data_IF_670587625224
#
_entry.id   IF_670587625224
#
_cell.length_a   1.000
_cell.length_b   1.000
_cell.length_c   1.000
_cell.angle_alpha   90.00
_cell.angle_beta   90.00
_cell.angle_gamma   90.00
#
_symmetry.space_group_name_H-M   'P 1'
#
loop_
_entity.id
_entity.type
_entity.pdbx_description
1 polymer ?
#
# COMPACT_ATOMS: atom_id res chain seq x y z
N UNK A 1 28.62 -0.67 64.74
CA UNK A 1 27.72 0.18 64.52
C UNK A 1 28.04 0.70 62.60
N UNK A 2 27.75 -0.66 61.93
CA UNK A 2 27.43 -0.26 60.19
C UNK A 2 26.62 0.11 59.68
N UNK A 3 26.28 1.70 59.04
CA UNK A 3 25.16 2.26 58.57
C UNK A 3 25.47 1.56 56.56
N UNK A 4 24.65 1.36 56.33
CA UNK A 4 24.36 0.47 55.13
C UNK A 4 23.64 1.41 54.19
N UNK A 5 24.40 2.27 53.11
CA UNK A 5 23.39 3.51 52.71
C UNK A 5 23.27 2.65 51.26
N UNK A 6 21.87 2.43 51.46
CA UNK A 6 21.14 1.82 50.19
C UNK A 6 21.16 3.07 49.16
N UNK A 7 22.20 2.68 47.76
CA UNK A 7 21.92 3.30 46.95
C UNK A 7 20.59 2.93 45.63
N UNK A 8 19.50 3.78 45.47
CA UNK A 8 18.83 3.05 45.22
C UNK A 8 19.05 3.84 43.51
N UNK A 9 19.02 2.84 42.38
CA UNK A 9 19.53 2.88 40.92
C UNK A 9 17.71 3.16 40.65
N UNK A 10 17.31 4.32 40.31
CA UNK A 10 15.91 4.84 39.66
C UNK A 10 16.44 4.32 37.68
N UNK A 11 15.85 3.20 37.59
CA UNK A 11 15.99 2.98 36.08
C UNK A 11 14.75 3.83 35.41
N UNK A 12 14.91 5.17 34.94
CA UNK A 12 14.19 5.98 34.35
C UNK A 12 14.13 4.91 32.47
N UNK A 13 13.31 4.17 32.86
CA UNK A 13 12.62 3.63 31.46
C UNK A 13 12.24 4.18 30.32
N UNK A 14 12.79 4.99 29.77
CA UNK A 14 11.70 5.83 28.65
C UNK A 14 10.93 4.80 27.32
N UNK A 15 10.02 5.17 27.28
CA UNK A 15 9.27 4.14 26.64
C UNK A 15 10.02 4.29 25.30
N UNK A 16 10.24 3.22 24.31
CA UNK A 16 10.46 3.37 23.19
C UNK A 16 9.50 3.59 22.25
N UNK A 17 9.15 4.93 21.87
CA UNK A 17 7.85 4.94 20.87
C UNK A 17 8.38 3.79 19.94
N UNK A 18 7.75 2.77 19.71
CA UNK A 18 7.88 1.44 18.30
C UNK A 18 7.53 2.18 17.52
N UNK A 19 8.65 2.63 16.71
CA UNK A 19 8.07 2.48 14.67
C UNK A 19 7.35 2.20 14.05
N UNK A 20 6.27 2.99 14.07
CA UNK A 20 4.96 2.77 13.11
C UNK A 20 5.20 1.98 12.22
N UNK A 21 4.70 0.71 11.10
CA UNK A 21 4.99 0.51 9.78
C UNK A 21 3.95 1.50 8.99
N UNK A 22 4.69 2.37 8.16
CA UNK A 22 4.09 3.20 7.11
C UNK A 22 3.85 2.37 5.96
N UNK A 23 2.70 2.40 5.41
CA UNK A 23 2.62 2.07 4.20
C UNK A 23 1.80 3.23 3.01
N UNK A 24 2.60 4.01 1.89
CA UNK A 24 1.67 4.13 0.99
C UNK A 24 1.29 3.19 -0.20
N UNK A 25 0.42 3.98 -1.53
CA UNK A 25 -0.28 3.01 -2.61
C UNK A 25 -0.04 3.92 -3.52
N UNK A 26 0.46 4.03 -5.48
CA UNK A 26 0.43 4.38 -5.97
C UNK A 26 0.03 3.54 -6.89
N UNK A 27 -0.77 3.78 -7.53
CA UNK A 27 -1.99 2.80 -8.57
C UNK A 27 -1.72 3.42 -10.03
N UNK A 28 -1.26 2.78 -10.93
CA UNK A 28 -0.91 3.17 -12.31
C UNK A 28 -2.34 2.36 -13.25
N UNK A 29 -2.87 2.75 -14.43
CA UNK A 29 -3.41 1.81 -14.83
C UNK A 29 -2.74 0.95 -15.84
N UNK A 30 -3.41 -0.18 -16.39
CA UNK A 30 -2.76 -0.89 -17.83
C UNK A 30 -3.87 -0.71 -18.75
N UNK A 31 -3.49 -1.52 -19.78
CA UNK A 31 -3.81 -1.83 -21.23
C UNK A 31 -5.44 -2.00 -21.10
N UNK A 32 -5.52 -3.08 -20.03
CA UNK A 32 -6.50 -3.95 -19.33
C UNK A 32 -7.52 -2.74 -18.95
N UNK A 33 -8.95 -2.54 -18.78
CA UNK A 33 -9.71 -1.81 -18.31
C UNK A 33 -10.17 -2.82 -16.85
N UNK A 34 -10.00 -1.77 -15.83
CA UNK A 34 -10.28 -1.72 -14.63
C UNK A 34 -9.18 -2.41 -13.90
N UNK A 35 -7.99 -2.99 -14.53
CA UNK A 35 -6.75 -3.38 -14.23
C UNK A 35 -6.07 -2.12 -13.69
N UNK A 36 -5.41 -2.41 -12.62
CA UNK A 36 -4.24 -1.53 -12.09
C UNK A 36 -3.12 -1.96 -11.63
N UNK A 37 -1.93 -1.73 -11.65
CA UNK A 37 -0.46 -1.85 -11.35
C UNK A 37 -0.19 -1.06 -10.18
N UNK A 38 -0.02 -1.61 -8.48
CA UNK A 38 -0.04 -0.67 -7.70
C UNK A 38 1.40 -1.24 -7.42
N UNK A 39 2.13 -0.03 -6.75
CA UNK A 39 3.37 0.07 -6.22
C UNK A 39 3.26 0.59 -4.62
N UNK A 40 3.28 0.06 -3.88
CA UNK A 40 3.17 -0.47 -2.40
C UNK A 40 4.40 -0.01 -1.64
N UNK A 41 4.69 1.31 -1.35
CA UNK A 41 6.12 1.62 -0.24
C UNK A 41 6.01 1.22 1.40
N UNK A 42 6.71 0.28 1.69
CA UNK A 42 6.56 0.26 2.93
C UNK A 42 8.08 0.50 3.83
N UNK A 43 7.78 1.28 5.05
CA UNK A 43 8.83 2.37 5.77
C UNK A 43 8.41 1.61 7.34
N UNK A 44 9.50 1.57 8.23
CA UNK A 44 9.07 1.97 9.58
C UNK A 44 10.46 2.33 9.88
N UNK A 45 10.24 3.78 10.83
CA UNK A 45 11.19 4.19 11.23
C UNK A 45 12.01 5.09 10.22
N UNK A 46 11.47 5.29 9.17
CA UNK A 46 11.81 6.03 7.74
C UNK A 46 12.69 5.13 7.16
N UNK A 47 13.04 4.07 7.73
CA UNK A 47 13.51 3.25 6.84
C UNK A 47 12.85 1.93 5.86
N UNK A 48 13.64 1.60 4.95
CA UNK A 48 12.38 0.52 4.19
C UNK A 48 12.49 -0.72 4.46
N UNK A 49 11.17 -1.50 4.55
CA UNK A 49 10.51 -2.84 4.95
C UNK A 49 11.10 -3.40 4.26
N UNK A 50 11.97 -4.37 4.21
CA UNK A 50 12.46 -5.45 2.83
C UNK A 50 12.22 -6.56 3.57
N UNK A 51 11.55 -7.64 2.43
CA UNK A 51 11.41 -9.32 2.68
C UNK A 51 9.58 -9.38 3.45
N UNK A 52 9.12 -8.56 3.03
CA UNK A 52 8.07 -7.91 3.96
C UNK A 52 6.94 -9.31 2.68
N UNK A 53 6.02 -10.14 3.27
CA UNK A 53 5.21 -10.20 2.48
C UNK A 53 3.71 -10.14 3.09
N UNK A 54 2.76 -10.06 1.88
CA UNK A 54 1.37 -9.77 3.02
C UNK A 54 0.19 -9.48 1.40
N UNK A 55 -0.53 -9.77 1.85
CA UNK A 55 -1.77 -9.67 1.00
C UNK A 55 -2.51 -8.56 1.01
N UNK A 56 -2.90 -7.08 -0.56
CA UNK A 56 -4.12 -6.51 -0.78
C UNK A 56 -4.96 -6.76 -0.92
N UNK A 57 -6.14 -6.81 -0.13
CA UNK A 57 -7.87 -6.49 -0.44
C UNK A 57 -8.43 -5.49 -0.17
N UNK A 58 -8.80 -5.16 -1.66
CA UNK A 58 -9.46 -3.67 -1.57
C UNK A 58 -11.11 -4.34 -1.33
N UNK A 59 -11.60 -3.16 -0.97
CA UNK A 59 -13.12 -3.34 -0.88
C UNK A 59 -13.68 -1.90 -1.04
N UNK A 60 -14.62 -1.79 -1.58
CA UNK A 60 -15.39 -0.45 -2.01
C UNK A 60 -16.28 0.25 -1.10
N UNK A 61 -15.85 1.51 -0.31
CA UNK A 61 -16.36 2.05 0.76
C UNK A 61 -17.96 2.49 0.46
N UNK A 62 -18.40 2.63 -0.27
CA UNK A 62 -19.65 3.19 -1.30
C UNK A 62 -20.68 1.86 -0.64
N UNK A 63 -20.11 0.95 -1.32
CA UNK A 63 -20.82 -0.91 -1.12
C UNK A 63 -19.75 -1.98 -0.52
N UNK A 64 -19.52 -2.08 1.03
CA UNK A 64 -18.91 -2.52 1.84
C UNK A 64 -19.47 -4.16 1.08
N UNK A 65 -18.71 -5.14 1.00
CA UNK A 65 -18.80 -6.41 0.96
C UNK A 65 -19.56 -7.06 -0.47
N UNK A 66 -19.98 -5.70 -1.10
CA UNK A 66 -20.55 -6.07 -2.69
C UNK A 66 -19.70 -6.64 -3.69
N UNK A 67 -18.68 -6.31 -4.02
CA UNK A 67 -17.51 -6.98 -4.69
C UNK A 67 -16.04 -7.55 -3.71
N UNK A 68 -16.91 -8.55 -3.43
CA UNK A 68 -15.48 -10.18 -3.07
C UNK A 68 -14.82 -10.12 -4.05
N UNK A 69 -13.68 -9.47 -4.18
CA UNK A 69 -12.56 -9.33 -5.02
C UNK A 69 -11.33 -10.08 -3.64
N UNK A 70 -10.78 -11.64 -4.45
CA UNK A 70 -10.05 -12.14 -3.35
C UNK A 70 -8.48 -11.57 -3.19
N UNK A 71 -7.89 -11.56 -1.79
CA UNK A 71 -6.83 -10.70 -1.72
C UNK A 71 -5.34 -10.82 -2.64
N UNK A 72 -4.75 -10.27 -3.46
CA UNK A 72 -3.60 -10.28 -4.33
C UNK A 72 -2.44 -10.21 -3.24
N UNK A 73 -1.50 -11.06 -3.44
CA UNK A 73 -0.25 -11.46 -3.16
C UNK A 73 0.76 -10.01 -3.42
N UNK A 74 1.54 -9.44 -2.62
CA UNK A 74 2.73 -8.58 -3.33
C UNK A 74 3.24 -9.40 -3.97
N UNK A 75 4.25 -8.81 -4.52
CA UNK A 75 5.51 -9.09 -5.01
C UNK A 75 6.54 -8.39 -4.70
N UNK A 76 7.69 -8.79 -4.08
CA UNK A 76 9.08 -7.84 -3.86
C UNK A 76 9.73 -7.11 -5.35
N UNK A 77 9.99 -5.77 -5.46
CA UNK A 77 10.40 -4.90 -6.57
C UNK A 77 11.89 -5.17 -6.19
N UNK A 78 12.44 -4.70 -7.37
CA UNK A 78 14.04 -4.19 -7.12
C UNK A 78 14.43 -3.24 -6.49
N UNK A 79 13.58 -2.41 -6.18
CA UNK A 79 13.51 -1.23 -5.15
C UNK A 79 13.47 -1.57 -3.82
N UNK A 80 14.17 -1.15 -2.69
CA UNK A 80 13.80 -1.45 -0.78
C UNK A 80 13.23 -1.08 -0.59
N UNK A 81 12.15 -2.11 0.11
CA UNK A 81 10.82 -1.64 0.52
C UNK A 81 9.79 -0.87 -0.34
N UNK A 82 9.88 -1.69 -1.38
CA UNK A 82 8.98 -1.28 -2.44
C UNK A 82 8.56 -2.84 -3.03
N UNK A 83 7.11 -2.53 -3.62
CA UNK A 83 6.26 -4.10 -3.86
C UNK A 83 4.81 -3.56 -4.48
N UNK A 84 5.33 -4.16 -5.58
CA UNK A 84 4.37 -4.49 -7.04
C UNK A 84 2.79 -5.74 -6.28
N UNK A 85 1.84 -4.87 -7.13
CA UNK A 85 0.22 -6.08 -6.96
C UNK A 85 -0.13 -5.31 -7.86
N UNK A 86 -1.10 -6.33 -8.37
CA UNK A 86 -1.82 -6.31 -9.91
C UNK A 86 -3.39 -6.36 -9.14
N UNK A 87 -4.35 -5.40 -9.38
CA UNK A 87 -5.62 -5.63 -8.50
C UNK A 87 -6.55 -5.06 -9.77
N UNK A 88 -7.46 -6.07 -9.71
CA UNK A 88 -8.18 -5.92 -10.97
C UNK A 88 -9.84 -5.64 -9.84
N UNK A 89 -10.36 -4.45 -10.51
CA UNK A 89 -11.04 -4.30 -10.39
C UNK A 89 -12.55 -4.28 -11.05
N UNK A 90 -13.57 -3.76 -10.22
CA UNK A 90 -15.23 -4.07 -10.97
C UNK A 90 -15.87 -2.73 -11.24
N UNK A 91 -15.18 -1.98 -10.31
CA UNK A 91 -15.69 -0.03 -11.00
C UNK A 91 -14.41 0.70 -10.73
N UNK A 92 -14.95 2.44 -10.65
CA UNK A 92 -13.76 3.03 -10.53
C UNK A 92 -14.97 3.99 -9.52
N UNK A 93 -13.85 4.35 -8.17
CA UNK A 93 -14.40 5.24 -6.79
C UNK A 93 -13.56 5.28 -5.98
N UNK A 94 -13.65 5.45 -4.61
CA UNK A 94 -13.15 5.19 -3.27
C UNK A 94 -13.29 3.83 -3.04
N UNK A 95 -11.87 3.14 -2.70
CA UNK A 95 -11.56 1.99 -2.40
C UNK A 95 -10.85 1.94 -0.87
N UNK A 96 -10.99 1.00 -0.58
CA UNK A 96 -10.24 0.89 0.85
C UNK A 96 -9.25 -0.50 0.34
N UNK A 97 -8.26 -0.43 0.80
CA UNK A 97 -6.56 -1.41 0.54
C UNK A 97 -6.68 -1.64 1.63
N UNK A 98 -6.57 -2.86 2.31
CA UNK A 98 -6.51 -3.63 3.39
C UNK A 98 -5.09 -4.14 2.87
N UNK A 99 -4.25 -4.24 3.46
CA UNK A 99 -2.93 -4.61 3.32
C UNK A 99 -2.72 -5.95 4.92
N UNK A 100 -2.51 -7.22 4.41
CA UNK A 100 -2.70 -7.95 5.64
C UNK A 100 -1.13 -8.59 5.60
N UNK A 101 -0.38 -7.91 6.25
CA UNK A 101 0.65 -8.54 6.40
C UNK A 101 1.45 -9.73 7.60
N UNK A 102 2.39 -10.49 7.14
CA UNK A 102 2.83 -11.85 7.37
C UNK A 102 4.08 -11.76 8.16
N UNK A 103 5.17 -11.23 7.28
CA UNK A 103 6.15 -11.16 7.27
C UNK A 103 6.93 -9.69 6.96
N UNK A 104 7.81 -8.90 8.10
CA UNK A 104 8.45 -10.31 9.08
C UNK A 104 7.76 -10.04 9.70
N UNK A 105 6.88 -9.09 10.83
CA UNK A 105 5.45 -9.46 11.83
C UNK A 105 4.18 -9.15 11.07
N UNK A 106 3.34 -9.83 11.87
CA UNK A 106 2.29 -9.82 11.80
C UNK A 106 1.40 -8.41 11.54
N UNK A 107 0.94 -7.80 10.79
CA UNK A 107 0.38 -6.25 10.96
C UNK A 107 -0.73 -6.29 10.33
N UNK A 108 -1.60 -5.52 10.57
CA UNK A 108 -2.73 -4.56 9.15
C UNK A 108 -2.57 -3.54 8.90
N UNK A 109 -2.69 -3.02 7.28
CA UNK A 109 -2.51 -1.68 7.53
C UNK A 109 -3.37 -1.22 6.39
N UNK A 110 -4.71 -0.55 6.59
CA UNK A 110 -5.74 0.23 5.90
C UNK A 110 -5.36 1.40 4.96
N UNK A 111 -5.38 1.46 3.97
CA UNK A 111 -5.48 3.00 3.23
C UNK A 111 -6.48 2.79 2.30
N UNK A 112 -6.65 4.12 2.30
CA UNK A 112 -7.39 4.87 1.59
C UNK A 112 -7.28 5.34 0.15
N UNK A 113 -7.75 4.72 -1.20
CA UNK A 113 -7.55 5.19 -2.28
C UNK A 113 -8.63 5.45 -3.29
N UNK A 114 -8.85 6.33 -4.43
CA UNK A 114 -9.63 6.65 -5.30
C UNK A 114 -8.89 6.18 -6.56
N UNK A 115 -9.55 5.36 -7.41
CA UNK A 115 -9.34 4.81 -8.67
C UNK A 115 -10.22 5.89 -9.37
N UNK A 116 -9.93 6.90 -10.43
CA UNK A 116 -11.07 7.47 -11.44
C UNK A 116 -9.85 7.61 -13.07
N UNK A 117 -11.04 8.21 -13.85
CA UNK A 117 -10.96 8.81 -14.88
C UNK A 117 -9.48 9.34 -15.09
N UNK A 118 -9.18 10.08 -14.67
CA UNK A 118 -7.50 10.69 -14.33
C UNK A 118 -6.34 9.59 -14.41
N UNK A 119 -7.01 8.42 -13.93
CA UNK A 119 -6.19 7.35 -13.29
C UNK A 119 -5.79 6.73 -14.57
N UNK A 120 -6.76 6.57 -15.80
CA UNK A 120 -6.93 6.01 -17.03
C UNK A 120 -6.51 6.47 -18.07
N UNK A 121 -6.61 7.97 -17.79
CA UNK A 121 -5.61 9.09 -18.93
C UNK A 121 -4.11 8.75 -19.02
N UNK A 122 -3.54 8.03 -19.92
CA UNK A 122 -2.17 8.27 -21.16
C UNK A 122 -1.55 7.12 -21.59
N UNK A 123 -1.37 7.12 -22.90
CA UNK A 123 -1.41 7.96 -24.46
C UNK A 123 -2.38 7.39 -25.01
N UNK A 124 -2.49 8.52 -25.74
CA UNK A 124 -2.83 9.02 -26.97
C UNK A 124 -3.83 8.28 -27.87
N UNK A 125 -5.49 9.10 -28.49
CA UNK A 125 -5.46 8.66 -29.48
C UNK A 125 -4.86 10.02 -30.61
N UNK A 126 -4.15 10.37 -31.60
CA UNK A 126 -4.06 10.97 -32.44
C UNK A 126 -5.37 10.37 -33.68
N UNK A 127 -6.26 11.48 -34.03
CA UNK A 127 -7.15 11.20 -34.94
C UNK A 127 -6.79 12.45 -36.01
N UNK A 128 -5.34 12.16 -36.69
CA UNK A 128 -4.76 12.64 -37.97
C UNK A 128 -5.31 11.76 -38.81
N UNK A 129 -7.00 11.87 -39.21
CA UNK A 129 -7.34 11.45 -40.84
C UNK A 129 -7.21 12.54 -42.01
N UNK A 130 -5.76 12.72 -42.12
CA UNK A 130 -5.50 12.68 -43.95
C UNK A 130 -6.72 11.95 -44.57
N UNK A 131 -7.25 13.00 -45.34
CA UNK A 131 -9.04 12.21 -46.13
C UNK A 131 -8.63 13.25 -47.28
N UNK A 132 -8.61 12.66 -48.68
CA UNK A 132 -8.14 13.92 -49.82
C UNK A 132 -9.59 14.14 -50.50
N UNK A 133 -9.43 15.38 -51.50
CA UNK A 133 -10.23 15.27 -52.53
C UNK A 133 -12.26 15.27 -52.38
N UNK A 134 -12.82 16.34 -52.43
CA UNK A 134 -13.23 16.73 -54.05
C UNK A 134 -13.65 18.40 -54.18
#
# INVERSE_FOLDING_TARGET
MFRLKLAILACLATPALGDRLLAEATCAPTDTEMQFNCEISLSEGGVPVEGAAFTVKPDMRSMPMAHNIPPVASKATESPGIYSVRLDLQMLGDWTLTLDLTEPRRDRVILRHTFDETTLDHPSMDHSSQGASH
#
